data_IF_051233151735
#
_entry.id   IF_051233151735
#
_cell.length_a   1.000
_cell.length_b   1.000
_cell.length_c   1.000
_cell.angle_alpha   90.00
_cell.angle_beta   90.00
_cell.angle_gamma   90.00
#
_symmetry.space_group_name_H-M   'P 1'
#
loop_
_entity.id
_entity.type
_entity.pdbx_description
1 polymer ?
#
# COMPACT_ATOMS: atom_id res chain seq x y z
N UNK A 1 -2.51 -21.67 7.20
CA UNK A 1 -2.05 -20.50 7.23
C UNK A 1 -2.58 -19.16 6.79
N UNK A 2 -3.25 -19.10 8.83
CA UNK A 2 -3.89 -17.86 8.53
C UNK A 2 -3.09 -16.65 8.10
N UNK A 3 -4.23 -16.05 6.82
CA UNK A 3 -3.57 -14.85 6.76
C UNK A 3 -3.78 -13.83 7.68
N UNK A 4 -2.72 -12.51 7.87
CA UNK A 4 -2.87 -11.94 8.97
C UNK A 4 -3.80 -11.05 8.50
N UNK A 5 -4.29 -10.50 9.70
CA UNK A 5 -5.92 -9.69 9.14
C UNK A 5 -4.96 -8.19 9.42
N UNK A 6 -4.73 -7.63 8.03
CA UNK A 6 -4.53 -6.27 8.14
C UNK A 6 -5.73 -5.70 8.22
N UNK A 7 -5.96 -4.13 8.75
CA UNK A 7 -6.70 -2.94 8.66
C UNK A 7 -7.18 -2.54 7.35
N UNK A 8 -8.46 -2.79 6.96
CA UNK A 8 -8.59 -2.49 5.73
C UNK A 8 -7.82 -1.23 4.95
N UNK A 9 -7.61 -0.01 6.37
CA UNK A 9 -7.52 1.13 6.12
C UNK A 9 -5.88 1.03 5.28
N UNK A 10 -5.18 -0.22 6.36
CA UNK A 10 -3.91 0.18 5.50
C UNK A 10 -3.60 -0.76 4.82
N UNK A 11 -4.57 -1.73 4.37
CA UNK A 11 -4.47 -2.61 3.18
C UNK A 11 -4.78 -1.44 1.26
N UNK A 12 -5.81 -0.36 2.02
CA UNK A 12 -6.49 0.13 0.98
C UNK A 12 -5.04 1.45 0.90
N UNK A 13 -4.34 2.07 1.88
CA UNK A 13 -3.35 3.16 1.32
C UNK A 13 -2.05 2.06 0.82
N UNK A 14 -1.82 0.79 0.97
CA UNK A 14 -0.69 0.29 0.45
C UNK A 14 -1.29 0.11 -1.01
N UNK A 15 -2.42 -0.54 -1.36
CA UNK A 15 -3.56 -0.21 -2.72
C UNK A 15 -3.04 1.21 -3.58
N UNK A 16 -3.56 2.37 -3.17
CA UNK A 16 -3.45 3.59 -3.36
C UNK A 16 -1.83 3.95 -3.76
N UNK A 17 -1.18 3.56 -3.15
CA UNK A 17 0.64 3.73 -3.02
C UNK A 17 0.89 2.86 -3.94
N UNK A 18 0.60 2.25 -4.59
CA UNK A 18 0.86 1.13 -5.67
C UNK A 18 0.41 1.85 -7.11
N UNK A 19 -1.23 1.70 -6.74
CA UNK A 19 -1.69 2.80 -7.61
C UNK A 19 -0.82 4.25 -8.76
N UNK A 20 -0.66 4.76 -6.99
CA UNK A 20 0.17 5.94 -7.66
C UNK A 20 1.17 5.74 -8.44
N UNK A 21 2.18 4.85 -8.00
CA UNK A 21 3.31 4.66 -8.66
C UNK A 21 3.43 4.19 -9.95
N UNK A 22 2.56 3.23 -10.28
CA UNK A 22 1.65 3.11 -11.57
C UNK A 22 1.47 4.27 -12.60
N UNK A 23 0.70 5.40 -11.94
CA UNK A 23 0.42 6.49 -12.56
C UNK A 23 1.93 7.40 -12.74
N UNK A 24 2.75 7.03 -12.00
CA UNK A 24 4.15 7.66 -12.02
C UNK A 24 4.82 6.92 -12.91
N UNK A 25 4.52 5.68 -13.56
CA UNK A 25 5.51 4.58 -14.28
C UNK A 25 4.68 5.32 -16.35
N UNK A 26 3.71 5.59 -15.91
CA UNK A 26 2.61 5.76 -17.20
C UNK A 26 3.46 6.56 -18.09
N UNK A 27 3.39 6.83 -19.18
CA UNK A 27 3.97 8.07 -20.25
C UNK A 27 2.79 8.92 -20.35
N UNK A 28 4.06 10.32 -20.40
CA UNK A 28 2.88 11.67 -20.26
C UNK A 28 3.00 11.76 -19.11
N UNK A 29 2.96 11.62 -17.87
CA UNK A 29 2.14 11.85 -16.49
C UNK A 29 1.75 13.87 -16.60
N UNK A 30 0.71 14.15 -16.60
CA UNK A 30 0.38 15.31 -16.24
C UNK A 30 0.27 14.79 -14.65
N UNK A 31 0.81 16.36 -14.04
CA UNK A 31 0.40 16.60 -12.04
C UNK A 31 1.73 15.34 -11.60
N UNK A 32 2.86 15.56 -12.15
CA UNK A 32 3.88 14.88 -11.54
C UNK A 32 3.88 15.13 -9.95
N UNK A 33 3.99 16.55 -9.81
CA UNK A 33 4.14 17.14 -8.50
C UNK A 33 3.28 16.56 -7.36
N UNK A 34 1.95 16.38 -7.94
CA UNK A 34 0.72 15.67 -6.79
C UNK A 34 0.89 14.51 -6.65
N UNK A 35 1.17 13.66 -7.58
CA UNK A 35 1.48 12.16 -7.63
C UNK A 35 2.44 11.76 -6.72
N UNK A 36 3.54 13.12 -6.45
CA UNK A 36 4.78 12.87 -5.56
C UNK A 36 4.72 13.37 -4.45
N UNK A 37 3.42 14.35 -4.00
CA UNK A 37 3.07 14.12 -2.76
C UNK A 37 1.99 12.98 -2.07
N UNK A 38 1.25 12.79 -2.99
CA UNK A 38 0.44 11.75 -3.01
C UNK A 38 1.73 10.35 -2.23
N UNK A 39 2.73 10.14 -2.96
CA UNK A 39 3.23 8.96 -2.53
C UNK A 39 3.95 9.46 -1.29
N UNK A 40 4.09 10.24 -0.84
CA UNK A 40 5.12 10.78 0.57
C UNK A 40 3.71 10.92 1.31
N UNK A 41 2.72 11.25 1.28
CA UNK A 41 1.20 11.42 2.55
C UNK A 41 1.11 9.57 2.55
N UNK A 42 1.03 8.92 1.47
CA UNK A 42 0.60 7.45 1.61
C UNK A 42 1.82 6.73 2.59
N UNK A 43 2.98 7.37 2.22
CA UNK A 43 4.33 6.42 2.80
C UNK A 43 4.29 6.61 4.09
N UNK A 44 3.94 7.97 4.50
CA UNK A 44 4.28 8.65 5.69
C UNK A 44 2.67 7.82 6.73
N UNK A 45 1.51 8.07 6.25
CA UNK A 45 0.71 7.20 6.11
C UNK A 45 0.19 5.57 6.67
N UNK A 46 1.62 4.76 5.90
CA UNK A 46 1.63 3.24 6.06
C UNK A 46 2.57 3.29 6.89
N UNK A 47 3.71 4.39 6.99
CA UNK A 47 4.87 4.08 8.33
C UNK A 47 4.10 4.40 9.61
N UNK A 48 3.44 5.48 10.26
CA UNK A 48 3.46 5.83 11.08
C UNK A 48 1.47 5.48 11.37
N UNK A 49 1.39 4.22 10.76
CA UNK A 49 0.20 3.18 11.09
C UNK A 49 -0.27 2.81 12.35
N UNK A 50 -1.09 3.48 13.55
CA UNK A 50 -0.75 2.76 14.84
C UNK A 50 -0.93 1.14 14.96
N UNK A 51 -1.30 0.29 14.02
CA UNK A 51 -1.16 -1.22 13.89
C UNK A 51 0.25 -1.66 14.05
N UNK A 52 1.25 -1.19 13.57
CA UNK A 52 2.58 -1.32 13.33
C UNK A 52 3.33 -1.29 15.28
N UNK A 53 2.28 -0.68 15.71
CA UNK A 53 2.63 -0.53 17.96
C UNK A 53 2.02 -1.34 18.27
N UNK A 54 0.73 -1.88 17.43
CA UNK A 54 0.25 -2.66 18.93
C UNK A 54 0.54 -4.40 18.56
N UNK A 55 1.19 -4.46 17.58
CA UNK A 55 1.89 -6.06 17.32
C UNK A 55 3.10 -6.06 18.34
N UNK A 56 3.85 -7.15 18.74
CA UNK A 56 5.00 -6.94 19.32
C UNK A 56 5.79 -7.38 18.12
N UNK A 57 6.57 -5.74 18.12
CA UNK A 57 7.28 -5.06 16.98
C UNK A 57 7.19 -5.94 15.31
N UNK A 58 6.27 -5.00 15.17
CA UNK A 58 6.10 -5.37 13.48
C UNK A 58 7.36 -5.58 13.08
N UNK A 59 7.04 -7.01 12.41
CA UNK A 59 8.32 -7.10 11.49
C UNK A 59 8.19 -6.95 10.59
N UNK A 60 9.48 -6.47 9.65
CA UNK A 60 9.74 -6.53 8.39
C UNK A 60 8.96 -7.63 7.29
N UNK A 61 8.65 -8.49 7.87
CA UNK A 61 7.99 -9.39 7.12
C UNK A 61 6.81 -9.17 7.24
N UNK A 62 5.77 -8.49 7.74
CA UNK A 62 4.74 -7.95 7.53
C UNK A 62 3.93 -6.88 7.00
N UNK A 63 5.02 -6.07 6.58
CA UNK A 63 5.30 -5.09 5.30
C UNK A 63 5.39 -5.93 3.98
N UNK A 64 6.18 -6.62 4.03
CA UNK A 64 6.22 -7.74 2.60
C UNK A 64 4.53 -8.98 2.42
N UNK A 65 4.12 -8.91 3.27
CA UNK A 65 2.58 -9.57 3.75
C UNK A 65 1.66 -8.91 3.28
N UNK A 66 1.52 -7.74 4.03
CA UNK A 66 1.04 -6.37 3.00
C UNK A 66 0.75 -5.96 2.17
N UNK A 67 1.93 -5.85 1.05
CA UNK A 67 1.96 -5.86 -0.35
C UNK A 67 1.51 -7.18 -1.16
N UNK A 68 1.82 -8.17 -0.77
CA UNK A 68 1.21 -9.71 -0.98
C UNK A 68 -0.33 -9.52 -1.27
N UNK A 69 -0.64 -9.24 -0.12
CA UNK A 69 -2.40 -8.88 0.08
C UNK A 69 -3.15 -7.69 -0.65
N UNK A 70 -2.01 -6.69 -1.04
CA UNK A 70 -2.39 -5.52 -1.72
C UNK A 70 -2.16 -5.99 -3.48
N UNK A 71 -1.39 -6.85 -3.54
CA UNK A 71 -1.36 -7.11 -4.94
C UNK A 71 -2.35 -8.70 -5.54
N UNK A 72 -2.47 -9.29 -4.87
CA UNK A 72 -3.49 -10.67 -4.67
C UNK A 72 -4.95 -10.03 -5.23
N UNK A 73 -5.52 -9.03 -4.09
CA UNK A 73 -6.44 -8.50 -4.52
C UNK A 73 -6.36 -7.49 -5.58
N UNK A 74 -5.87 -6.81 -6.16
CA UNK A 74 -5.33 -6.32 -7.86
C UNK A 74 -5.47 -7.18 -8.51
N UNK A 75 -4.75 -8.48 -8.39
CA UNK A 75 -4.85 -9.24 -9.54
C UNK A 75 -6.33 -9.96 -9.68
N UNK A 76 -6.80 -10.07 -8.60
CA UNK A 76 -8.93 -10.64 -8.81
C UNK A 76 -9.20 -9.77 -9.13
N UNK A 77 -9.27 -8.01 -8.51
CA UNK A 77 -10.03 -6.80 -9.53
C UNK A 77 -9.66 -6.74 -10.63
N UNK A 78 -8.36 -7.21 -11.73
CA UNK A 78 -8.62 -6.96 -12.25
C UNK A 78 -8.75 -8.35 -13.95
N UNK A 79 -8.91 -9.80 -12.89
CA UNK A 79 -9.41 -10.72 -13.56
C UNK A 79 -11.33 -11.12 -13.22
N UNK A 80 -12.11 -10.04 -12.88
CA UNK A 80 -13.33 -9.83 -12.37
C UNK A 80 -13.85 -8.67 -13.78
#
# INVERSE_FOLDING_TARGET
MDVPTFPADLVQAQRDLNATYDALAAPRQHGNTALRRRVLLLSAHIWWHPFWNTRPRGRPADRTELRRQARGDRRAARAA
#
